data_IF_822234025032
#
_entry.id   IF_822234025032
#
_cell.length_a   1.000
_cell.length_b   1.000
_cell.length_c   1.000
_cell.angle_alpha   90.00
_cell.angle_beta   90.00
_cell.angle_gamma   90.00
#
_symmetry.space_group_name_H-M   'P 1'
#
loop_
_entity.id
_entity.type
_entity.pdbx_description
1 polymer ?
#
# COMPACT_ATOMS: atom_id res chain seq x y z
N UNK A 1 -7.59 3.46 33.76
CA UNK A 1 -7.06 2.04 33.06
C UNK A 1 -6.57 3.13 31.88
N UNK A 2 -5.16 3.01 31.73
CA UNK A 2 -4.23 3.41 30.52
C UNK A 2 -4.79 2.38 29.14
N UNK A 3 -4.92 2.45 28.19
CA UNK A 3 -5.13 2.23 27.01
C UNK A 3 -4.07 2.03 26.18
N UNK A 4 -4.04 0.98 25.82
CA UNK A 4 -2.88 0.74 24.66
C UNK A 4 -3.43 1.51 23.18
N UNK A 5 -3.97 2.73 22.89
CA UNK A 5 -4.40 3.19 21.53
C UNK A 5 -3.61 2.88 20.87
N UNK A 6 -2.53 2.84 20.27
CA UNK A 6 -1.73 2.35 19.06
C UNK A 6 -2.01 1.08 18.77
N UNK A 7 -1.95 -0.03 19.73
CA UNK A 7 -2.21 -0.74 18.99
C UNK A 7 -3.93 -1.57 18.85
N UNK A 8 -4.60 -0.63 19.27
CA UNK A 8 -6.23 -0.76 19.18
C UNK A 8 -6.10 -0.15 17.45
N UNK A 9 -5.47 0.80 17.42
CA UNK A 9 -6.00 2.25 16.15
C UNK A 9 -5.16 0.95 14.86
N UNK A 10 -3.69 0.43 14.81
CA UNK A 10 -3.93 -0.39 14.33
C UNK A 10 -4.53 -1.58 13.64
N UNK A 11 -5.65 -1.98 14.78
CA UNK A 11 -6.23 -3.43 14.74
C UNK A 11 -7.59 -2.65 13.94
N UNK A 12 -8.40 -1.44 14.57
CA UNK A 12 -8.83 -1.00 13.58
C UNK A 12 -8.96 -0.77 12.36
N UNK A 13 -8.14 -0.18 12.04
CA UNK A 13 -7.88 -0.14 10.67
C UNK A 13 -7.10 -1.54 9.69
N UNK A 14 -6.98 -2.55 10.00
CA UNK A 14 -6.82 -3.97 9.66
C UNK A 14 -8.65 -4.24 9.46
N UNK A 15 -9.89 -3.88 10.32
CA UNK A 15 -10.77 -4.58 10.47
C UNK A 15 -12.13 -3.63 10.19
N UNK A 16 -11.52 -2.37 9.45
CA UNK A 16 -12.46 -1.63 8.85
C UNK A 16 -13.25 -0.30 9.77
N UNK A 17 -12.55 -0.15 10.68
CA UNK A 17 -12.42 0.84 11.57
C UNK A 17 -13.05 0.90 13.22
N UNK A 18 -12.63 1.60 13.95
CA UNK A 18 -13.09 1.34 15.46
C UNK A 18 -14.83 0.83 15.40
N UNK A 19 -15.33 1.17 15.03
CA UNK A 19 -16.99 0.33 15.12
C UNK A 19 -16.79 -1.02 15.04
N UNK A 20 -16.34 -1.48 13.87
CA UNK A 20 -16.39 -2.72 13.57
C UNK A 20 -15.21 -3.50 14.27
N UNK A 21 -14.15 -3.12 14.59
CA UNK A 21 -13.50 -3.63 15.32
C UNK A 21 -13.94 -3.91 16.93
N UNK A 22 -14.92 -2.78 17.43
CA UNK A 22 -15.23 -2.86 19.19
C UNK A 22 -16.18 -3.71 18.55
N UNK A 23 -17.44 -4.16 18.08
CA UNK A 23 -18.55 -5.14 17.28
C UNK A 23 -17.86 -6.49 17.42
N UNK A 24 -16.68 -6.23 16.59
CA UNK A 24 -16.22 -7.84 16.73
C UNK A 24 -15.74 -8.21 17.81
N UNK A 25 -14.92 -7.12 18.96
CA UNK A 25 -14.61 -7.76 20.33
C UNK A 25 -16.35 -8.49 21.08
N UNK A 26 -17.24 -8.03 21.47
CA UNK A 26 -18.30 -8.12 21.37
C UNK A 26 -19.23 -9.20 20.83
N UNK A 27 -19.05 -9.31 19.73
CA UNK A 27 -19.71 -10.56 19.29
C UNK A 27 -18.97 -11.61 19.15
N UNK A 28 -17.55 -11.49 19.58
CA UNK A 28 -16.74 -13.16 19.80
C UNK A 28 -16.69 -13.87 21.09
N UNK A 29 -17.76 -13.63 22.07
CA UNK A 29 -17.79 -14.58 23.09
C UNK A 29 -18.07 -15.92 22.99
N UNK A 30 -17.64 -16.41 21.38
CA UNK A 30 -17.57 -17.48 21.69
C UNK A 30 -15.39 -18.32 21.44
N UNK A 31 -15.06 -18.54 22.28
CA UNK A 31 -13.75 -19.07 22.45
C UNK A 31 -13.20 -19.70 21.19
N UNK A 32 -14.18 -19.91 20.36
CA UNK A 32 -13.51 -20.71 18.74
C UNK A 32 -13.05 -19.74 17.88
N UNK A 33 -13.43 -18.05 18.00
CA UNK A 33 -12.81 -17.13 16.82
C UNK A 33 -11.74 -16.64 17.40
N UNK A 34 -11.25 -16.49 18.35
CA UNK A 34 -9.50 -16.36 18.47
C UNK A 34 -8.77 -17.12 17.46
N UNK A 35 -8.85 -18.15 17.12
CA UNK A 35 -7.62 -18.85 15.89
C UNK A 35 -7.97 -18.11 14.75
N UNK A 36 -8.97 -17.48 14.46
CA UNK A 36 -9.06 -16.70 12.97
C UNK A 36 -8.68 -14.98 13.30
N UNK A 37 -8.65 -14.86 14.13
CA UNK A 37 -7.83 -13.28 14.53
C UNK A 37 -6.58 -13.57 14.41
N UNK A 38 -5.90 -14.43 15.21
CA UNK A 38 -4.52 -14.66 14.94
C UNK A 38 -4.15 -15.17 13.33
N UNK A 39 -4.41 -15.60 12.56
CA UNK A 39 -4.61 -16.53 10.63
C UNK A 39 -4.26 -14.68 9.95
N UNK A 40 -5.26 -14.30 10.18
CA UNK A 40 -5.70 -13.35 9.54
C UNK A 40 -4.94 -11.91 9.96
N UNK A 41 -4.40 -11.59 10.56
CA UNK A 41 -3.05 -10.59 11.05
C UNK A 41 -1.80 -11.51 11.79
N UNK A 42 -0.53 -11.45 10.86
CA UNK A 42 0.54 -11.19 11.05
C UNK A 42 1.15 -10.63 13.16
N UNK A 43 0.10 -10.70 13.97
CA UNK A 43 0.11 -9.97 14.80
C UNK A 43 1.07 -10.54 16.25
N UNK A 44 2.10 -9.45 16.16
CA UNK A 44 3.06 -10.05 17.44
C UNK A 44 2.63 -10.02 18.61
N UNK A 45 2.64 -11.54 19.78
CA UNK A 45 2.36 -11.03 20.41
C UNK A 45 1.76 -10.11 21.70
N UNK A 46 2.22 -8.37 21.60
CA UNK A 46 2.00 -7.59 22.08
C UNK A 46 0.20 -7.33 21.80
N UNK A 47 0.02 -7.37 20.44
CA UNK A 47 -1.69 -6.88 20.28
C UNK A 47 -2.40 -8.18 20.57
N UNK A 48 -2.17 -9.52 21.08
CA UNK A 48 -3.34 -10.66 22.20
C UNK A 48 -3.58 -10.02 23.09
N UNK A 49 -2.38 -9.27 23.79
CA UNK A 49 -2.30 -8.82 24.96
C UNK A 49 -3.57 -7.55 25.05
N UNK A 50 -3.67 -6.45 24.07
CA UNK A 50 -4.31 -5.12 23.65
C UNK A 50 -5.76 -6.20 23.80
N UNK A 51 -5.82 -6.62 22.74
CA UNK A 51 -7.25 -7.55 22.59
C UNK A 51 -8.13 -8.22 23.74
N UNK A 52 -7.41 -9.17 24.57
CA UNK A 52 -7.92 -9.85 25.48
C UNK A 52 -7.64 -8.38 26.55
N UNK A 53 -7.81 -7.24 26.99
CA UNK A 53 -8.07 -6.59 27.84
C UNK A 53 -9.25 -5.80 27.35
N UNK A 54 -8.87 -5.14 26.49
CA UNK A 54 -10.56 -4.72 25.53
C UNK A 54 -11.81 -5.48 25.77
N UNK A 55 -11.38 -6.95 24.91
CA UNK A 55 -12.46 -7.80 25.64
C UNK A 55 -13.06 -7.94 26.79
N UNK A 56 -12.04 -8.15 27.57
CA UNK A 56 -12.69 -8.36 29.01
C UNK A 56 -13.38 -7.04 29.96
N UNK A 57 -12.60 -6.03 29.92
CA UNK A 57 -13.40 -4.75 29.56
C UNK A 57 -14.80 -4.76 29.46
N UNK A 58 -14.69 -4.58 28.41
CA UNK A 58 -16.41 -5.02 27.58
C UNK A 58 -17.20 -5.93 28.29
N UNK A 59 -17.00 -7.14 28.06
CA UNK A 59 -17.44 -8.36 28.71
C UNK A 59 -17.92 -7.74 30.55
N UNK A 60 -16.74 -7.10 31.21
CA UNK A 60 -17.31 -6.92 32.56
C UNK A 60 -17.93 -5.99 32.72
N UNK A 61 -17.72 -5.05 32.06
CA UNK A 61 -18.99 -3.75 31.62
C UNK A 61 -20.76 -4.19 31.08
N UNK A 62 -20.81 -5.45 30.95
CA UNK A 62 -22.05 -6.42 29.78
C UNK A 62 -22.38 -6.86 31.08
N UNK A 63 -21.94 -7.12 32.17
CA UNK A 63 -22.28 -8.12 33.44
C UNK A 63 -22.72 -7.04 34.14
N UNK A 64 -22.31 -5.55 34.31
CA UNK A 64 -23.10 -4.66 34.86
C UNK A 64 -24.17 -3.95 34.51
N UNK A 65 -24.32 -3.36 33.36
CA UNK A 65 -25.38 -3.41 32.30
C UNK A 65 -25.26 -3.40 31.10
N UNK A 66 -26.05 -3.56 30.14
CA UNK A 66 -26.40 -2.84 28.68
C UNK A 66 -25.95 -0.98 28.67
N UNK A 67 -26.33 -0.83 29.56
CA UNK A 67 -25.73 0.72 29.26
C UNK A 67 -24.35 0.90 29.63
N UNK A 68 -23.83 0.13 30.84
CA UNK A 68 -22.24 0.88 31.14
C UNK A 68 -21.46 -0.31 29.75
N UNK A 69 -22.57 -1.17 29.31
CA UNK A 69 -21.15 -1.81 28.10
C UNK A 69 -21.19 -0.68 27.09
N UNK A 70 -22.51 0.14 26.19
CA UNK A 70 -22.55 0.78 25.66
C UNK A 70 -22.12 2.18 25.70
N UNK A 71 -21.74 2.61 27.22
CA UNK A 71 -20.84 3.80 27.35
C UNK A 71 -19.43 3.54 27.62
N UNK A 72 -19.18 2.18 27.66
CA UNK A 72 -17.69 1.54 27.31
C UNK A 72 -17.38 1.52 25.82
N UNK A 73 -18.29 1.20 25.20
CA UNK A 73 -17.70 1.02 23.65
C UNK A 73 -17.48 2.50 22.96
N UNK A 74 -18.32 3.34 23.51
CA UNK A 74 -18.18 5.04 22.79
C UNK A 74 -17.09 5.39 23.28
N UNK A 75 -16.41 5.30 24.64
CA UNK A 75 -15.36 5.78 25.25
C UNK A 75 -13.81 4.91 24.37
N UNK A 76 -14.17 3.23 23.87
CA UNK A 76 -12.97 3.00 23.55
C UNK A 76 -13.10 2.92 22.07
N UNK A 77 -13.83 3.55 21.39
CA UNK A 77 -14.51 4.06 19.92
C UNK A 77 -13.86 5.14 19.82
N UNK A 78 -14.01 6.29 21.12
CA UNK A 78 -13.75 7.92 21.11
C UNK A 78 -12.32 7.86 21.35
N UNK A 79 -11.57 7.37 21.94
CA UNK A 79 -9.50 7.56 22.51
C UNK A 79 -9.07 6.54 21.27
N UNK A 80 -9.94 5.42 20.43
CA UNK A 80 -9.43 5.00 18.87
C UNK A 80 -9.20 6.35 17.97
N UNK A 81 -10.33 6.98 17.69
CA UNK A 81 -9.91 8.11 17.22
C UNK A 81 -9.68 9.32 17.50
N UNK A 82 -9.75 9.77 18.59
CA UNK A 82 -8.79 10.46 19.23
C UNK A 82 -7.37 10.33 19.26
N UNK A 83 -6.82 9.42 19.49
CA UNK A 83 -5.63 8.77 19.19
C UNK A 83 -5.21 8.94 16.96
N UNK A 84 -6.17 8.39 16.87
CA UNK A 84 -5.84 8.54 15.54
C UNK A 84 -5.99 10.16 15.02
N UNK A 85 -6.76 11.12 15.50
CA UNK A 85 -6.44 12.51 15.31
C UNK A 85 -5.32 12.90 15.66
N UNK A 86 -5.07 12.33 16.84
CA UNK A 86 -3.66 13.27 17.22
C UNK A 86 -2.30 12.57 16.60
N UNK A 87 -2.18 11.48 16.25
CA UNK A 87 -0.98 10.65 15.71
C UNK A 87 -1.10 11.22 13.83
N UNK A 88 -1.85 11.40 13.12
CA UNK A 88 -2.66 11.53 11.63
C UNK A 88 -1.38 12.14 11.60
N UNK A 89 -1.26 13.23 11.92
CA UNK A 89 -0.05 14.30 11.64
C UNK A 89 1.27 13.55 11.85
N UNK A 90 1.62 12.60 13.22
CA UNK A 90 3.00 12.27 13.02
C UNK A 90 2.92 10.98 11.81
N UNK A 91 1.85 10.47 11.36
CA UNK A 91 1.89 9.15 10.52
C UNK A 91 1.80 9.91 9.05
N UNK A 92 1.22 11.35 8.74
CA UNK A 92 1.99 11.73 7.79
C UNK A 92 3.51 12.59 7.49
N UNK A 93 3.95 12.22 8.67
CA UNK A 93 5.62 12.93 8.72
C UNK A 93 6.34 11.58 8.69
N UNK A 94 6.49 10.44 8.49
CA UNK A 94 6.87 9.41 8.13
C UNK A 94 6.80 8.58 7.16
N UNK A 95 6.08 9.13 6.39
CA UNK A 95 5.77 8.38 4.95
C UNK A 95 6.40 9.68 3.98
N UNK A 96 7.65 9.68 4.11
CA UNK A 96 8.27 10.64 3.02
C UNK A 96 8.73 10.14 1.41
N UNK A 97 7.87 11.03 0.51
CA UNK A 97 8.56 10.55 -0.47
C UNK A 97 9.34 11.61 -1.12
N UNK A 98 10.55 11.27 -1.55
CA UNK A 98 12.35 12.18 -1.79
C UNK A 98 12.60 11.36 -3.30
N UNK A 99 13.06 13.21 -4.13
CA UNK A 99 13.45 12.64 -5.16
C UNK A 99 14.74 12.03 -5.22
N UNK A 100 15.84 10.89 -5.83
CA UNK A 100 16.88 10.48 -5.89
C UNK A 100 17.48 11.31 -6.93
N UNK A 101 18.37 11.97 -6.38
CA UNK A 101 19.32 13.44 -7.71
C UNK A 101 20.36 12.78 -8.47
N UNK A 102 21.00 11.31 -7.62
CA UNK A 102 21.95 10.96 -7.85
C UNK A 102 22.70 9.65 -6.98
N UNK A 103 23.57 8.67 -7.90
CA UNK A 103 23.13 7.59 -7.59
C UNK A 103 22.00 6.55 -7.27
N UNK A 104 21.37 6.68 -8.27
CA UNK A 104 20.00 5.67 -8.62
C UNK A 104 20.20 4.50 -8.85
N UNK A 105 21.03 4.12 -9.20
CA UNK A 105 21.44 2.52 -9.10
C UNK A 105 22.19 2.20 -8.21
N UNK A 106 22.32 2.93 -7.06
CA UNK A 106 22.40 2.22 -5.58
C UNK A 106 20.76 1.76 -4.86
N UNK A 107 19.78 1.54 -5.41
CA UNK A 107 18.88 0.95 -6.01
C UNK A 107 18.20 -0.08 -6.58
N UNK A 108 19.32 -0.82 -7.31
CA UNK A 108 18.90 -1.38 -8.03
C UNK A 108 18.12 -2.79 -8.15
N UNK A 109 18.39 -3.12 -6.57
CA UNK A 109 17.93 -4.18 -6.30
C UNK A 109 16.43 -4.11 -6.34
N UNK A 110 15.94 -3.21 -5.67
CA UNK A 110 14.39 -2.43 -6.05
C UNK A 110 13.69 -2.24 -7.25
N UNK A 111 14.56 -1.67 -8.25
CA UNK A 111 14.30 -1.20 -10.01
C UNK A 111 14.01 -2.66 -10.36
N UNK A 112 14.87 -3.99 -10.03
CA UNK A 112 14.53 -4.98 -10.72
C UNK A 112 13.88 -5.58 -10.01
N UNK A 113 12.91 -5.16 -8.73
CA UNK A 113 11.50 -5.58 -9.25
C UNK A 113 10.44 -5.62 -9.77
N UNK A 114 10.52 -4.65 -10.45
CA UNK A 114 9.42 -4.30 -11.85
C UNK A 114 10.00 -4.53 -12.72
N UNK A 115 11.33 -4.58 -13.26
CA UNK A 115 12.21 -4.90 -15.05
C UNK A 115 13.35 -5.90 -14.31
N UNK A 116 13.00 -6.87 -14.58
CA UNK A 116 14.25 -7.75 -14.50
C UNK A 116 15.66 -7.71 -14.90
N UNK A 117 15.59 -6.69 -16.26
CA UNK A 117 16.95 -6.44 -16.81
C UNK A 117 17.63 -5.26 -16.64
N UNK A 118 18.72 -5.42 -16.71
CA UNK A 118 19.59 -3.98 -16.01
C UNK A 118 19.65 -3.20 -17.49
N UNK A 119 20.05 -3.69 -18.49
CA UNK A 119 19.68 -2.84 -19.76
C UNK A 119 19.20 -1.83 -20.60
N UNK A 120 17.47 -2.93 -19.94
CA UNK A 120 15.87 -2.21 -19.72
C UNK A 120 16.29 -0.79 -18.88
N UNK A 121 16.55 -1.02 -17.63
CA UNK A 121 16.36 -0.29 -16.59
C UNK A 121 17.38 1.16 -17.18
N UNK A 122 18.46 1.14 -18.02
CA UNK A 122 19.32 1.55 -17.95
C UNK A 122 19.13 2.89 -19.48
N UNK A 123 17.87 2.38 -20.28
CA UNK A 123 17.33 3.10 -21.27
C UNK A 123 16.75 4.35 -20.53
N UNK A 124 16.10 3.81 -19.54
CA UNK A 124 15.28 5.32 -19.16
C UNK A 124 15.88 5.58 -17.26
N UNK A 125 16.72 4.83 -16.85
CA UNK A 125 16.89 5.44 -15.64
C UNK A 125 17.70 6.96 -15.85
N UNK A 126 18.68 7.29 -16.24
CA UNK A 126 19.89 8.53 -16.33
C UNK A 126 18.79 9.47 -17.05
N UNK A 127 17.75 9.30 -17.83
CA UNK A 127 16.98 11.01 -18.08
C UNK A 127 15.61 10.86 -17.20
N UNK A 128 15.25 9.54 -16.53
CA UNK A 128 13.94 9.84 -15.60
C UNK A 128 14.53 10.49 -14.28
N UNK A 129 13.18 10.53 -13.69
CA UNK A 129 13.21 11.58 -12.48
C UNK A 129 13.00 9.93 -11.58
N UNK A 130 13.87 9.97 -10.43
CA UNK A 130 13.48 8.73 -9.59
C UNK A 130 12.97 9.15 -8.16
N UNK A 131 11.68 8.83 -7.56
CA UNK A 131 11.72 9.23 -6.11
C UNK A 131 11.19 7.47 -5.50
N UNK A 132 11.68 7.62 -4.57
CA UNK A 132 11.78 6.91 -2.94
C UNK A 132 10.53 6.86 -1.90
N UNK A 133 10.04 6.26 -1.66
CA UNK A 133 9.22 5.99 -0.21
C UNK A 133 9.67 5.30 0.83
N UNK A 134 9.83 6.22 1.98
CA UNK A 134 10.90 5.83 2.86
C UNK A 134 9.43 6.28 4.36
N UNK A 135 9.26 4.71 4.75
CA UNK A 135 8.54 4.70 5.93
C UNK A 135 9.56 4.27 6.83
N UNK A 136 10.28 4.38 7.86
CA UNK A 136 11.14 3.90 8.26
C UNK A 136 12.09 2.81 7.72
N UNK A 137 12.75 3.18 6.64
CA UNK A 137 13.52 2.86 5.51
C UNK A 137 12.53 2.40 4.14
N UNK A 138 13.45 2.64 2.73
CA UNK A 138 12.77 2.48 1.58
C UNK A 138 12.16 1.22 1.68
N UNK A 139 10.49 1.53 1.05
CA UNK A 139 9.94 0.77 1.06
C UNK A 139 9.58 0.67 -0.57
N UNK A 140 9.25 1.37 -1.11
CA UNK A 140 8.98 2.04 -2.65
C UNK A 140 9.72 2.69 -3.56
N UNK A 141 9.54 2.16 -4.28
CA UNK A 141 10.27 3.68 -5.80
C UNK A 141 9.55 3.90 -6.89
N UNK A 142 9.70 4.42 -7.70
CA UNK A 142 9.39 4.94 -8.77
C UNK A 142 10.44 5.83 -9.84
N UNK A 143 10.32 5.31 -10.91
CA UNK A 143 11.43 6.39 -12.09
C UNK A 143 9.66 6.88 -13.29
N UNK A 144 9.70 7.67 -13.69
CA UNK A 144 9.11 8.55 -14.52
C UNK A 144 9.83 9.66 -15.63
N UNK A 145 9.51 9.15 -16.47
CA UNK A 145 10.34 9.85 -17.68
C UNK A 145 8.94 11.02 -18.40
N UNK A 146 9.44 12.20 -18.84
CA UNK A 146 8.72 13.00 -19.67
C UNK A 146 8.80 12.58 -20.84
N UNK A 147 7.89 12.56 -21.91
CA UNK A 147 7.82 11.81 -23.25
C UNK A 147 6.92 12.94 -24.32
N UNK A 148 7.25 14.14 -23.98
CA UNK A 148 6.38 15.19 -24.63
C UNK A 148 5.88 16.39 -23.81
N UNK A 149 5.03 17.26 -24.72
CA UNK A 149 4.52 18.40 -23.79
C UNK A 149 3.25 17.75 -23.04
N UNK A 150 3.64 17.88 -21.87
CA UNK A 150 2.19 17.25 -20.66
C UNK A 150 2.28 15.85 -20.96
N UNK A 151 3.04 15.10 -21.53
CA UNK A 151 3.31 13.76 -21.50
C UNK A 151 3.96 12.89 -20.44
N UNK A 152 3.95 12.01 -20.03
CA UNK A 152 4.88 11.67 -18.88
C UNK A 152 4.44 9.77 -18.70
N UNK A 153 5.63 9.08 -18.76
CA UNK A 153 5.44 7.83 -18.73
C UNK A 153 5.90 7.35 -17.31
N UNK A 154 5.50 6.68 -16.41
CA UNK A 154 5.79 5.55 -15.28
C UNK A 154 6.48 4.63 -15.98
N UNK A 155 8.07 4.64 -15.53
CA UNK A 155 8.80 3.65 -16.56
C UNK A 155 9.04 2.37 -15.29
N UNK A 156 8.72 2.84 -13.99
CA UNK A 156 9.13 1.77 -13.28
C UNK A 156 8.07 2.01 -12.03
N UNK A 157 7.87 1.32 -11.24
CA UNK A 157 7.14 1.34 -9.79
C UNK A 157 7.17 -0.33 -9.43
N UNK A 158 8.05 -0.03 -7.89
CA UNK A 158 7.96 -0.79 -7.52
C UNK A 158 8.02 -1.21 -5.59
N UNK A 159 7.32 -1.90 -5.10
CA UNK A 159 7.15 -2.22 -3.80
C UNK A 159 8.25 -3.25 -3.04
N UNK A 160 8.89 -3.14 -2.06
CA UNK A 160 9.26 -4.42 -1.31
C UNK A 160 8.39 -5.32 -1.21
N UNK A 161 8.13 -6.94 -1.20
CA UNK A 161 7.70 -7.79 -1.28
C UNK A 161 6.56 -7.87 -0.15
N UNK A 162 7.42 -7.49 1.44
CA UNK A 162 6.66 -7.73 2.47
C UNK A 162 5.91 -6.43 2.77
N UNK A 163 6.37 -5.32 2.18
CA UNK A 163 5.61 -3.91 1.95
C UNK A 163 3.80 -3.95 0.92
N UNK A 164 4.08 -4.70 0.64
CA UNK A 164 2.79 -4.87 -0.63
C UNK A 164 1.58 -5.18 -0.03
N UNK A 165 0.93 -4.46 -0.98
CA UNK A 165 -0.74 -3.97 -0.11
C UNK A 165 -0.93 -3.63 0.98
N UNK A 166 -0.03 -2.60 1.33
CA UNK A 166 0.09 -1.22 2.00
C UNK A 166 -0.44 0.11 1.91
N UNK A 167 -0.99 0.45 0.42
CA UNK A 167 -0.67 1.43 -0.20
C UNK A 167 0.21 1.93 -0.77
N UNK A 168 1.33 1.54 -0.51
CA UNK A 168 2.96 2.65 -1.29
C UNK A 168 2.44 3.07 -2.59
N UNK A 169 2.70 1.44 -3.66
CA UNK A 169 2.30 2.16 -4.87
C UNK A 169 1.13 3.14 -5.49
N UNK A 170 0.45 2.81 -4.58
CA UNK A 170 -0.99 4.02 -5.16
C UNK A 170 -0.60 5.56 -4.89
N UNK A 171 0.55 5.55 -2.92
CA UNK A 171 0.51 6.66 -3.11
C UNK A 171 1.59 7.49 -3.55
N UNK A 172 3.04 6.46 -3.85
CA UNK A 172 3.43 7.16 -5.57
C UNK A 172 2.86 7.47 -6.50
N UNK A 173 1.71 6.75 -6.85
CA UNK A 173 1.30 7.39 -8.19
C UNK A 173 0.31 8.40 -7.87
N UNK A 174 -0.29 8.86 -6.76
CA UNK A 174 -0.85 9.98 -6.51
C UNK A 174 0.32 11.09 -6.07
N UNK A 175 1.29 10.87 -5.70
CA UNK A 175 1.89 11.90 -5.06
C UNK A 175 2.78 12.09 -6.83
N UNK A 176 2.83 11.63 -8.15
CA UNK A 176 3.12 12.21 -9.36
C UNK A 176 2.36 12.67 -9.85
N UNK A 177 0.93 12.30 -9.20
CA UNK A 177 -0.64 13.15 -10.02
C UNK A 177 -0.58 14.34 -9.28
N UNK A 178 -0.16 14.87 -8.24
CA UNK A 178 -0.21 15.68 -7.69
C UNK A 178 1.08 16.77 -7.74
N UNK A 179 2.53 16.47 -7.94
CA UNK A 179 3.61 17.21 -8.09
C UNK A 179 4.18 17.12 -9.87
N UNK A 180 3.50 16.22 -10.44
CA UNK A 180 3.02 16.91 -11.99
C UNK A 180 2.17 17.95 -12.39
N UNK A 181 2.16 19.13 -12.42
CA UNK A 181 0.99 19.81 -12.72
C UNK A 181 0.64 20.29 -14.06
N UNK A 182 1.44 20.59 -14.60
CA UNK A 182 1.62 19.70 -16.62
C UNK A 182 1.22 18.87 -16.93
N UNK A 183 1.64 17.86 -16.41
CA UNK A 183 1.14 16.18 -16.41
C UNK A 183 -0.91 16.20 -16.98
N UNK A 184 -0.69 16.36 -18.41
CA UNK A 184 -2.20 15.86 -18.83
C UNK A 184 -2.51 14.91 -18.94
N UNK A 185 -1.89 13.72 -19.06
CA UNK A 185 -1.67 12.44 -19.78
C UNK A 185 -0.45 11.65 -19.07
N UNK A 186 -0.68 10.71 -18.37
CA UNK A 186 0.43 9.69 -17.94
C UNK A 186 0.17 8.75 -18.24
N UNK A 187 0.82 8.02 -19.13
CA UNK A 187 1.40 6.89 -19.31
C UNK A 187 1.91 5.40 -18.50
N UNK A 188 1.40 4.21 -18.54
CA UNK A 188 2.80 2.76 -17.70
C UNK A 188 2.49 1.97 -18.80
N UNK A 189 3.44 1.34 -19.27
CA UNK A 189 3.52 -0.13 -20.25
C UNK A 189 3.63 -1.33 -18.73
N UNK A 190 2.64 -2.53 -18.53
CA UNK A 190 2.89 -3.38 -18.08
C UNK A 190 2.98 -4.79 -19.02
N UNK A 191 3.12 -5.79 -17.96
CA UNK A 191 2.82 -7.23 -18.44
C UNK A 191 1.15 -7.43 -18.56
N UNK A 192 0.75 -8.22 -19.17
CA UNK A 192 -0.53 -8.83 -19.47
C UNK A 192 -1.46 -9.51 -18.44
N UNK A 193 -1.37 -9.18 -17.03
CA UNK A 193 -1.33 -10.25 -16.01
C UNK A 193 -2.85 -9.30 -15.31
N UNK A 194 -3.77 -10.10 -14.47
CA UNK A 194 -4.56 -9.14 -13.72
C UNK A 194 -4.48 -8.48 -12.48
N UNK A 195 -3.05 -8.81 -11.65
CA UNK A 195 -3.24 -8.30 -10.60
C UNK A 195 -2.20 -6.59 -11.16
N UNK A 196 -1.79 -6.44 -12.08
CA UNK A 196 -0.64 -5.27 -12.76
C UNK A 196 -1.69 -4.28 -13.10
N UNK A 197 -3.14 -5.06 -14.15
CA UNK A 197 -3.74 -4.20 -14.20
C UNK A 197 -4.96 -4.25 -13.24
N UNK A 198 -5.32 -4.05 -12.72
CA UNK A 198 -6.18 -4.25 -11.72
C UNK A 198 -5.47 -3.05 -10.65
N UNK A 199 -4.11 -2.95 -10.29
CA UNK A 199 -3.82 -2.32 -9.62
C UNK A 199 -3.86 -0.48 -10.26
N UNK A 200 -3.23 -0.53 -11.40
CA UNK A 200 -3.47 0.55 -12.18
C UNK A 200 -5.08 0.79 -12.68
N UNK A 201 -5.75 0.68 -12.92
CA UNK A 201 -7.06 0.56 -13.15
C UNK A 201 -7.60 1.32 -11.56
N UNK A 202 -7.40 1.04 -10.73
CA UNK A 202 -7.58 1.46 -9.11
C UNK A 202 -7.16 2.43 -8.77
N UNK A 203 -5.91 3.24 -9.56
CA UNK A 203 -5.57 4.02 -9.79
C UNK A 203 -5.54 4.78 -10.80
N UNK A 204 -6.87 5.21 -11.25
CA UNK A 204 -7.43 6.00 -12.18
C UNK A 204 -7.21 5.36 -13.94
N UNK A 205 -6.48 4.49 -14.08
CA UNK A 205 -5.87 4.61 -15.51
C UNK A 205 -6.52 3.53 -16.26
N UNK A 206 -6.93 3.98 -17.30
CA UNK A 206 -7.92 3.41 -18.70
C UNK A 206 -6.52 2.20 -19.33
N UNK A 207 -7.10 1.22 -20.50
CA UNK A 207 -5.87 0.68 -21.31
C UNK A 207 -6.22 1.71 -22.32
N UNK A 208 -4.94 1.80 -23.09
CA UNK A 208 -4.69 2.61 -23.89
C UNK A 208 -4.54 1.82 -25.86
N UNK A 209 -3.16 1.18 -25.54
CA UNK A 209 -2.93 -0.01 -26.35
C UNK A 209 -1.93 -0.62 -26.26
N UNK A 210 -1.53 -1.84 -27.39
CA UNK A 210 -0.43 -2.90 -26.76
C UNK A 210 0.42 -3.26 -28.29
N UNK A 211 1.70 -2.91 -27.21
CA UNK A 211 2.80 -3.08 -28.24
C UNK A 211 3.04 -5.14 -28.25
N UNK A 212 2.81 -5.70 -29.40
CA UNK A 212 2.96 -7.03 -29.78
C UNK A 212 4.55 -7.73 -29.54
N UNK A 213 4.68 -8.72 -28.82
CA UNK A 213 5.98 -9.11 -28.70
C UNK A 213 6.97 -8.30 -27.91
N UNK A 214 6.42 -7.27 -27.17
CA UNK A 214 7.74 -6.48 -26.73
C UNK A 214 8.07 -7.42 -25.49
N UNK A 215 8.15 -8.43 -24.80
CA UNK A 215 8.93 -8.79 -23.76
C UNK A 215 10.07 -10.09 -24.32
N UNK A 216 9.25 -10.36 -26.18
CA UNK A 216 10.12 -11.10 -26.40
C UNK A 216 11.01 -10.85 -27.45
N UNK A 217 10.92 -9.56 -28.06
CA UNK A 217 11.56 -8.99 -28.45
C UNK A 217 12.88 -7.87 -27.67
N UNK A 218 12.25 -7.54 -26.87
CA UNK A 218 13.34 -7.39 -26.09
C UNK A 218 14.14 -7.14 -24.71
N UNK A 219 13.70 -8.97 -24.04
CA UNK A 219 14.23 -9.02 -23.27
C UNK A 219 15.03 -10.36 -23.96
N UNK A 220 16.33 -10.63 -23.03
CA UNK A 220 17.28 -12.00 -23.25
C UNK A 220 17.03 -13.38 -22.83
N UNK A 221 15.94 -12.99 -22.53
CA UNK A 221 15.10 -14.63 -21.52
C UNK A 221 13.76 -14.30 -21.42
N UNK A 222 12.86 -15.42 -21.23
CA UNK A 222 11.29 -15.44 -21.26
C UNK A 222 11.21 -15.29 -19.85
N UNK A 223 10.19 -14.01 -19.52
CA UNK A 223 9.67 -12.68 -18.59
C UNK A 223 8.74 -14.02 -17.53
N UNK A 224 8.71 -13.88 -16.84
CA UNK A 224 7.38 -14.66 -16.12
C UNK A 224 6.05 -14.12 -15.27
N UNK A 225 5.10 -13.89 -15.30
CA UNK A 225 4.20 -13.03 -13.97
C UNK A 225 3.39 -14.07 -13.88
N UNK A 226 3.21 -14.21 -11.87
CA UNK A 226 1.66 -14.93 -12.05
C UNK A 226 1.79 -16.42 -12.92
N UNK A 227 2.94 -17.29 -13.12
CA UNK A 227 3.07 -17.95 -13.82
C UNK A 227 2.41 -18.31 -15.77
N UNK A 228 2.38 -16.82 -16.24
CA UNK A 228 1.90 -16.66 -17.06
C UNK A 228 3.24 -15.81 -18.01
N UNK A 229 3.84 -16.51 -19.23
CA UNK A 229 4.68 -16.13 -19.59
C UNK A 229 4.18 -14.65 -20.02
N UNK A 230 4.96 -13.54 -20.51
CA UNK A 230 4.79 -12.08 -20.69
C UNK A 230 5.08 -12.26 -22.41
N UNK A 231 4.03 -12.01 -23.05
CA UNK A 231 4.61 -11.59 -24.55
C UNK A 231 4.12 -10.23 -25.07
N UNK A 232 3.46 -9.41 -24.73
CA UNK A 232 2.50 -8.24 -25.31
C UNK A 232 2.95 -7.42 -24.23
N UNK A 233 3.45 -6.45 -24.01
CA UNK A 233 3.13 -4.81 -23.58
C UNK A 233 1.37 -4.44 -23.23
N UNK A 234 1.27 -4.06 -22.35
CA UNK A 234 -0.07 -3.25 -22.45
C UNK A 234 -0.21 -2.17 -21.47
N UNK A 235 -0.25 -1.10 -22.65
CA UNK A 235 -0.42 0.27 -22.03
C UNK A 235 -1.37 0.53 -21.61
N UNK A 236 -1.33 1.33 -20.32
CA UNK A 236 -2.54 2.07 -19.59
C UNK A 236 -2.06 3.56 -20.00
N UNK A 237 -3.59 4.53 -19.88
CA UNK A 237 -3.02 6.32 -19.38
C UNK A 237 -4.00 6.59 -18.58
N UNK A 238 -4.07 7.40 -17.79
CA UNK A 238 -4.38 8.31 -16.95
C UNK A 238 -4.55 9.66 -17.64
N UNK A 239 -5.62 10.30 -17.47
CA UNK A 239 -5.78 11.90 -18.11
C UNK A 239 -6.40 12.73 -16.73
N UNK A 240 -5.75 14.13 -16.92
CA UNK A 240 -6.23 14.76 -16.03
C UNK A 240 -7.45 15.41 -16.87
#
# INVERSE_FOLDING_TARGET
MAWDYAGLSKMAKANGGPEKLVDLLINSGNRKMFPWLGAAVAVRAATTVVVQKAYKYLSDKKAESDTEMELAKQELIQGIKDYDATHAEAHSDIMNIRKITDNKKGYIDLLLLADEQEDMIDKYLKRGEMFVLDDNGIKAECVITQEGDGVYELKNIAVLPDCQRKGYGKSLIEFLFSSYSDCSTMLVGTGDVPSALTFYTKCGFTESHRIKNFFIDNYDHPMFEEGKQLVDMVYLKWQR
#
